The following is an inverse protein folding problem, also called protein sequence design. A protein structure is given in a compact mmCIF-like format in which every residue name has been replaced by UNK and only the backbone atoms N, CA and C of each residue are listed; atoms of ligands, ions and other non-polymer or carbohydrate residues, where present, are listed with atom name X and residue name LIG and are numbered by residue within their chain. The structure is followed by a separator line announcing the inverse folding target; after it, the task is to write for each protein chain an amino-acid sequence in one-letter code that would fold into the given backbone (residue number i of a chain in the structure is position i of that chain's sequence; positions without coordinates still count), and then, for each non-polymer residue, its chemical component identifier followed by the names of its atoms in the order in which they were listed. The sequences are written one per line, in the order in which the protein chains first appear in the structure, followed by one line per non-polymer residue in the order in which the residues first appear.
data_IF_004340804170
#
_entry.id   IF_004340804170
#
_cell.length_a   1.000
_cell.length_b   1.000
_cell.length_c   1.000
_cell.angle_alpha   90.00
_cell.angle_beta   90.00
_cell.angle_gamma   90.00
#
_symmetry.space_group_name_H-M   'P 1'
#
loop_
_entity.id
_entity.type
_entity.pdbx_description
1 polymer ?
#
# COMPACT_ATOMS: atom_id res chain seq x y z
N UNK A 1 12.23 32.58 30.53
CA UNK A 1 11.16 31.96 30.55
C UNK A 1 10.62 32.17 29.40
N UNK A 2 11.02 31.10 28.49
CA UNK A 2 10.35 30.52 27.16
C UNK A 2 9.51 29.50 27.46
N UNK A 3 8.47 29.97 27.45
CA UNK A 3 7.29 28.89 27.33
C UNK A 3 7.44 28.32 26.22
N UNK A 4 8.18 27.09 25.80
CA UNK A 4 7.97 26.46 24.97
C UNK A 4 6.63 25.79 24.82
N UNK A 5 5.24 26.89 23.76
CA UNK A 5 3.84 26.18 23.59
C UNK A 5 4.32 25.24 22.25
N UNK A 6 4.63 23.88 22.86
CA UNK A 6 4.70 23.04 21.92
C UNK A 6 3.19 22.26 21.50
N UNK A 7 3.01 23.43 20.68
CA UNK A 7 1.77 23.03 19.38
C UNK A 7 1.97 21.52 18.86
N UNK A 8 1.16 20.75 19.29
CA UNK A 8 0.79 19.73 18.74
C UNK A 8 0.31 19.44 17.11
N UNK A 9 0.76 19.60 16.25
CA UNK A 9 0.72 19.53 14.88
C UNK A 9 0.00 18.16 14.78
N UNK A 10 -1.04 17.79 14.17
CA UNK A 10 -1.52 16.66 13.74
C UNK A 10 -0.83 15.73 13.08
N UNK A 11 0.16 15.01 13.23
CA UNK A 11 0.91 14.20 12.20
C UNK A 11 0.23 13.29 11.29
N UNK A 12 -0.92 12.92 11.81
CA UNK A 12 -1.76 11.83 11.17
C UNK A 12 -2.28 12.40 9.85
N UNK A 13 -3.15 13.58 9.94
CA UNK A 13 -3.85 13.84 9.01
C UNK A 13 -2.59 14.47 7.57
N UNK A 14 -1.74 15.53 8.24
CA UNK A 14 -0.63 15.54 7.77
C UNK A 14 -0.33 14.90 6.64
N UNK A 15 0.23 13.82 7.29
CA UNK A 15 0.79 12.35 6.57
C UNK A 15 -0.05 11.89 5.20
N UNK A 16 -1.27 11.84 5.82
CA UNK A 16 -2.55 11.41 4.80
C UNK A 16 -2.37 12.46 3.58
N UNK A 17 -2.70 13.49 4.00
CA UNK A 17 -2.48 14.78 2.65
C UNK A 17 -1.41 15.04 2.00
N UNK A 18 0.21 14.45 2.54
CA UNK A 18 1.51 13.94 2.17
C UNK A 18 1.51 13.36 1.13
N UNK A 19 0.43 11.49 1.23
CA UNK A 19 0.70 10.78 0.58
C UNK A 19 -0.11 10.68 -0.15
N UNK A 20 -1.30 11.48 -0.17
CA UNK A 20 -2.47 11.34 -1.05
C UNK A 20 -2.18 12.66 -2.04
N UNK A 21 -1.27 13.71 -1.87
CA UNK A 21 -0.67 14.18 -2.78
C UNK A 21 0.40 13.77 -3.45
N UNK A 22 1.37 12.93 -3.00
CA UNK A 22 2.18 12.28 -3.58
C UNK A 22 1.75 11.13 -4.91
N UNK A 23 0.24 10.71 -4.41
CA UNK A 23 -0.23 9.29 -5.35
C UNK A 23 -0.74 10.63 -6.68
N UNK A 24 -1.35 11.44 -6.46
CA UNK A 24 -1.73 12.43 -7.33
C UNK A 24 -0.59 12.89 -8.66
N UNK A 25 0.19 14.00 -7.55
CA UNK A 25 1.27 14.26 -8.35
C UNK A 25 1.87 12.66 -9.07
N UNK A 26 1.72 11.74 -8.61
CA UNK A 26 2.72 10.65 -9.46
C UNK A 26 1.96 9.87 -10.78
N UNK A 27 0.31 9.98 -10.21
CA UNK A 27 -0.49 9.76 -11.18
C UNK A 27 -0.70 10.33 -12.45
N UNK A 28 -0.39 11.96 -12.32
CA UNK A 28 -0.22 12.56 -13.33
C UNK A 28 1.04 12.86 -13.63
N UNK A 29 2.39 12.75 -13.64
CA UNK A 29 3.35 12.67 -13.99
C UNK A 29 3.48 11.63 -14.48
N UNK A 30 3.04 10.65 -14.83
CA UNK A 30 2.72 8.95 -15.17
C UNK A 30 1.96 8.91 -16.26
N UNK A 31 0.60 10.42 -16.33
CA UNK A 31 -0.26 10.21 -17.40
C UNK A 31 -1.05 8.61 -16.96
N UNK A 32 -1.29 8.38 -15.62
CA UNK A 32 -1.43 6.91 -15.15
C UNK A 32 -3.01 7.18 -14.29
N UNK A 33 -3.98 7.86 -14.93
CA UNK A 33 -5.32 7.88 -13.91
C UNK A 33 -5.56 7.01 -13.46
N UNK A 34 -5.95 5.79 -14.26
CA UNK A 34 -6.24 4.36 -13.18
C UNK A 34 -6.29 3.89 -11.73
N UNK A 35 -4.49 4.76 -11.74
CA UNK A 35 -4.12 4.43 -10.36
C UNK A 35 -4.99 5.01 -9.55
N UNK A 36 -5.10 6.50 -9.63
CA UNK A 36 -6.08 7.54 -8.97
C UNK A 36 -7.39 6.57 -8.25
N UNK A 37 -8.04 5.99 -9.43
CA UNK A 37 -9.23 5.70 -8.86
C UNK A 37 -8.84 4.34 -8.40
N UNK A 38 -8.16 3.50 -8.79
CA UNK A 38 -7.86 1.97 -8.33
C UNK A 38 -7.17 2.39 -6.65
N UNK A 39 -6.66 3.06 -6.77
CA UNK A 39 -5.52 3.61 -5.15
C UNK A 39 -6.91 4.33 -4.72
N UNK A 40 -7.63 4.66 -4.51
CA UNK A 40 -9.00 5.49 -4.22
C UNK A 40 -9.88 4.08 -3.61
N UNK A 41 -10.45 3.23 -4.39
CA UNK A 41 -11.25 2.18 -3.82
C UNK A 41 -9.78 1.01 -2.82
N UNK A 42 -8.41 1.14 -3.23
CA UNK A 42 -7.79 -0.03 -1.99
C UNK A 42 -8.01 0.94 -0.55
N UNK A 43 -8.13 2.49 -0.85
CA UNK A 43 -7.98 2.89 0.93
C UNK A 43 -9.32 2.97 1.60
N UNK A 44 -10.67 2.99 0.12
CA UNK A 44 -11.90 3.04 1.44
C UNK A 44 -12.08 1.41 1.59
N UNK A 45 -11.53 0.39 0.82
CA UNK A 45 -11.56 -0.93 1.51
C UNK A 45 -10.75 -0.78 2.53
N UNK A 46 -9.78 -0.60 2.59
CA UNK A 46 -8.93 -0.64 3.88
C UNK A 46 -9.58 0.31 4.91
N UNK A 47 -9.94 0.94 4.73
CA UNK A 47 -10.63 1.79 6.18
C UNK A 47 -12.17 1.26 6.28
N UNK A 48 -12.85 0.96 5.42
CA UNK A 48 -14.26 -0.05 5.53
C UNK A 48 -14.20 -1.15 6.05
N UNK A 49 -12.90 -1.86 5.97
CA UNK A 49 -12.70 -3.36 6.78
C UNK A 49 -12.28 -3.41 7.84
N UNK A 50 -11.42 -2.23 8.25
CA UNK A 50 -10.83 -1.75 9.65
C UNK A 50 -12.04 -1.18 10.58
N UNK A 51 -12.84 -0.57 10.30
CA UNK A 51 -13.99 -0.53 10.82
C UNK A 51 -14.76 -1.13 10.89
N UNK A 52 -15.29 -2.04 9.90
CA UNK A 52 -16.12 -2.83 10.14
C UNK A 52 -16.02 -4.26 11.25
N UNK A 53 -14.61 -4.58 11.15
CA UNK A 53 -13.85 -5.52 11.88
C UNK A 53 -14.13 -4.87 13.52
N UNK A 54 -13.81 -3.37 13.59
CA UNK A 54 -13.37 -2.93 14.88
C UNK A 54 -15.07 -2.55 15.59
N UNK A 55 -16.15 -2.53 14.79
CA UNK A 55 -17.37 -2.17 15.10
C UNK A 55 -17.86 -3.54 15.82
N UNK A 56 -17.74 -5.19 14.49
CA UNK A 56 -17.79 -6.59 14.96
C UNK A 56 -17.60 -6.89 16.51
N UNK A 57 -16.15 -6.14 16.64
CA UNK A 57 -15.49 -6.56 17.97
C UNK A 57 -16.01 -5.53 19.57
N UNK A 58 -15.94 -4.38 18.82
CA UNK A 58 -15.79 -3.20 19.97
C UNK A 58 -17.49 -2.56 20.04
N UNK A 59 -18.02 -2.64 18.73
CA UNK A 59 -19.45 -1.86 18.48
C UNK A 59 -19.06 -0.31 18.99
N UNK A 60 -17.73 -0.06 18.29
CA UNK A 60 -17.74 1.38 18.54
C UNK A 60 -17.21 1.88 17.20
N UNK A 61 -18.01 3.04 16.93
CA UNK A 61 -17.36 3.86 15.18
C UNK A 61 -16.50 4.75 15.66
N UNK A 62 -15.34 4.67 14.71
CA UNK A 62 -13.77 5.33 14.93
C UNK A 62 -13.61 5.84 13.30
N UNK A 63 -12.61 6.54 13.27
CA UNK A 63 -12.01 7.55 12.05
C UNK A 63 -10.45 6.51 11.52
N UNK A 64 -10.18 5.41 11.26
CA UNK A 64 -9.31 4.92 10.90
C UNK A 64 -8.28 5.11 10.26
N UNK A 65 -7.32 6.05 10.58
CA UNK A 65 -6.56 7.06 10.52
C UNK A 65 -5.04 6.59 10.12
N UNK A 66 -5.19 5.09 10.33
CA UNK A 66 -3.81 4.34 10.39
C UNK A 66 -3.84 3.49 9.25
N UNK A 67 -5.46 3.33 8.66
CA UNK A 67 -5.86 2.50 7.33
C UNK A 67 -6.05 3.05 6.23
N UNK A 68 -6.15 4.49 6.59
CA UNK A 68 -5.93 5.45 5.41
C UNK A 68 -4.40 5.41 5.33
N UNK A 69 -3.66 5.60 5.86
CA UNK A 69 -2.30 5.58 5.79
C UNK A 69 -1.62 4.47 5.05
N UNK A 70 -2.10 3.54 5.75
CA UNK A 70 -1.82 1.76 5.00
C UNK A 70 -2.03 1.57 3.15
N UNK A 71 -3.67 2.25 2.99
CA UNK A 71 -3.97 2.15 2.24
C UNK A 71 -3.00 2.88 1.01
N UNK A 72 -3.07 4.10 1.60
CA UNK A 72 -2.37 4.98 0.23
C UNK A 72 -1.02 4.28 0.37
N UNK A 73 0.16 3.99 1.15
CA UNK A 73 1.17 3.23 1.05
C UNK A 73 0.87 2.32 0.11
N UNK A 74 -0.34 1.04 0.36
CA UNK A 74 -0.71 0.16 -0.44
C UNK A 74 -1.35 0.72 -2.35
N UNK A 75 -1.43 1.94 -2.40
CA UNK A 75 -1.55 2.87 -3.46
C UNK A 75 -0.79 2.85 -4.01
N UNK A 76 0.26 3.10 -3.75
CA UNK A 76 1.57 4.09 -4.20
C UNK A 76 2.07 3.03 -4.90
N UNK A 77 2.59 1.72 -4.03
CA UNK A 77 3.56 0.46 -4.52
C UNK A 77 3.07 -0.40 -5.53
N UNK A 78 1.28 -0.85 -5.02
CA UNK A 78 0.38 -1.85 -5.72
C UNK A 78 -0.23 -1.96 -6.73
N UNK A 79 -0.45 -0.44 -7.04
CA UNK A 79 -1.30 -0.24 -8.13
C UNK A 79 -0.65 -0.72 -9.78
N UNK A 80 -1.38 -1.62 -10.47
CA UNK A 80 -0.56 -1.80 -11.73
C UNK A 80 -1.98 -1.73 -12.46
N UNK A 81 -1.56 -1.03 -13.83
CA UNK A 81 -2.69 -0.91 -15.07
C UNK A 81 -2.92 -2.19 -15.25
N UNK A 82 -4.09 -2.78 -14.84
CA UNK A 82 -4.62 -4.71 -15.06
C UNK A 82 -5.34 -5.71 -14.09
N UNK A 83 -4.76 -4.60 -12.66
CA UNK A 83 -5.24 -5.08 -11.49
C UNK A 83 -6.76 -5.62 -11.45
N UNK A 84 -7.26 -6.46 -11.96
CA UNK A 84 -8.88 -6.03 -11.30
C UNK A 84 -9.45 -6.25 -10.18
N UNK A 85 -10.83 -6.23 -9.59
CA UNK A 85 -11.48 -5.72 -8.51
C UNK A 85 -11.00 -6.41 -7.45
N UNK A 86 -11.12 -7.76 -7.99
CA UNK A 86 -10.89 -9.02 -6.98
C UNK A 86 -9.32 -8.69 -5.88
N UNK A 87 -8.59 -8.59 -7.12
CA UNK A 87 -7.20 -8.48 -6.48
C UNK A 87 -6.70 -6.81 -5.65
N UNK A 88 -7.52 -5.89 -5.55
CA UNK A 88 -7.47 -4.82 -5.27
C UNK A 88 -8.31 -5.48 -3.65
N UNK A 89 -9.22 -6.08 -3.67
CA UNK A 89 -10.16 -6.57 -2.51
C UNK A 89 -9.53 -7.41 -1.28
N UNK A 90 -8.72 -8.30 -2.38
CA UNK A 90 -7.56 -9.10 -1.55
C UNK A 90 -6.56 -8.75 -0.94
N UNK A 91 -5.72 -7.92 -1.23
CA UNK A 91 -4.73 -6.83 -0.80
C UNK A 91 -5.33 -6.11 -0.23
N UNK A 92 -6.35 -5.84 0.09
CA UNK A 92 -7.16 -4.87 1.53
C UNK A 92 -7.45 -5.70 2.41
N UNK A 93 -8.37 -6.95 2.50
CA UNK A 93 -8.33 -7.83 3.09
C UNK A 93 -7.26 -8.08 3.87
N UNK A 94 -6.38 -8.67 3.15
CA UNK A 94 -4.85 -9.23 3.95
C UNK A 94 -4.20 -8.05 4.98
N UNK A 95 -4.33 -7.15 4.12
CA UNK A 95 -3.69 -6.34 4.95
C UNK A 95 -4.44 -5.77 6.46
N UNK A 96 -5.56 -5.51 6.33
CA UNK A 96 -6.49 -5.44 7.49
C UNK A 96 -6.23 -6.48 8.31
N UNK A 97 -6.83 -8.05 7.64
CA UNK A 97 -6.35 -9.54 8.02
C UNK A 97 -5.01 -9.09 9.20
N UNK A 98 -3.66 -9.18 8.64
CA UNK A 98 -2.84 -8.65 9.61
C UNK A 98 -2.71 -7.71 10.63
N UNK A 99 -2.82 -6.61 9.84
CA UNK A 99 -3.37 -5.76 11.44
C UNK A 99 -4.33 -6.37 12.63
N UNK A 100 -4.93 -6.85 12.19
CA UNK A 100 -6.46 -7.48 13.47
C UNK A 100 -5.83 -8.83 14.08
N UNK A 101 -5.15 -9.91 13.40
CA UNK A 101 -5.03 -11.05 13.84
C UNK A 101 -3.86 -11.08 14.66
N UNK A 102 -3.33 -10.10 14.21
CA UNK A 102 -1.36 -9.81 15.12
C UNK A 102 -1.84 -8.89 16.03
N UNK A 103 -3.41 -8.83 16.53
CA UNK A 103 -3.49 -8.05 17.87
C UNK A 103 -3.49 -8.81 19.21
N UNK A 104 -2.42 -9.62 19.11
CA UNK A 104 -2.17 -10.32 20.34
C UNK A 104 -2.01 -9.80 21.61
N UNK A 105 -2.58 -8.88 21.96
CA UNK A 105 -3.47 -8.84 23.34
C UNK A 105 -2.35 -7.61 24.37
N UNK A 106 -0.79 -7.69 24.16
CA UNK A 106 -0.21 -6.65 25.33
C UNK A 106 1.16 -6.69 24.37
N UNK A 107 1.57 -6.89 22.76
CA UNK A 107 2.94 -6.65 22.63
C UNK A 107 2.43 -5.94 21.18
N UNK A 108 3.19 -4.61 21.20
CA UNK A 108 3.29 -3.63 19.97
C UNK A 108 3.23 -4.14 19.09
N UNK A 109 2.51 -3.79 17.28
CA UNK A 109 2.59 -4.45 15.85
C UNK A 109 4.36 -5.02 16.00
N UNK A 110 4.33 -5.99 15.49
CA UNK A 110 6.02 -6.64 15.65
C UNK A 110 5.56 -6.41 13.98
N UNK A 111 4.72 -6.68 13.26
CA UNK A 111 4.75 -6.28 12.14
C UNK A 111 4.17 -5.38 11.13
N UNK A 112 4.40 -4.17 10.23
CA UNK A 112 3.53 -3.70 9.18
C UNK A 112 2.70 -4.11 8.45
N UNK A 113 1.73 -4.10 8.49
CA UNK A 113 0.47 -4.42 7.88
C UNK A 113 0.81 -3.70 6.43
N UNK A 114 1.18 -3.25 6.18
CA UNK A 114 1.48 -2.74 4.42
C UNK A 114 2.78 -3.73 3.73
N UNK A 115 3.66 -4.25 4.83
CA UNK A 115 4.49 -4.95 4.55
C UNK A 115 4.14 -6.73 4.23
N UNK A 116 3.44 -6.88 5.39
CA UNK A 116 3.00 -8.32 5.08
C UNK A 116 2.00 -8.88 3.81
N UNK A 117 1.35 -7.27 3.77
CA UNK A 117 -0.29 -7.56 2.82
C UNK A 117 1.33 -7.83 1.07
N UNK A 118 2.05 -6.82 1.01
CA UNK A 118 3.12 -7.02 -0.06
C UNK A 118 3.92 -8.52 0.14
N UNK A 119 4.06 -8.64 1.35
CA UNK A 119 4.85 -10.06 0.89
C UNK A 119 4.13 -11.40 0.56
N UNK A 120 2.31 -11.24 1.39
CA UNK A 120 1.81 -12.76 1.18
C UNK A 120 1.39 -12.20 -0.53
N UNK A 121 1.22 -11.18 -0.70
CA UNK A 121 1.05 -11.14 -2.60
C UNK A 121 2.42 -11.60 -3.29
N UNK A 122 3.54 -10.92 -2.97
CA UNK A 122 4.56 -11.73 -3.31
C UNK A 122 5.06 -13.31 -3.95
N UNK A 123 4.20 -13.86 -2.40
CA UNK A 123 4.32 -15.06 -2.42
C UNK A 123 3.36 -15.96 -3.07
N UNK A 124 1.99 -15.22 -3.45
CA UNK A 124 0.58 -15.47 -3.80
C UNK A 124 1.30 -15.49 -5.51
N UNK A 125 1.43 -14.85 -5.69
CA UNK A 125 2.04 -14.33 -7.41
C UNK A 125 3.32 -15.04 -7.59
N UNK A 126 4.08 -15.63 -6.85
CA UNK A 126 4.64 -16.83 -7.17
C UNK A 126 4.41 -18.04 -7.35
N UNK A 127 3.19 -18.38 -7.00
CA UNK A 127 2.38 -19.48 -7.20
C UNK A 127 1.29 -19.55 -7.80
N UNK A 128 0.89 -18.56 -8.57
CA UNK A 128 0.23 -18.25 -9.44
C UNK A 128 0.08 -16.66 -10.10
N UNK A 129 0.94 -17.52 -11.05
CA UNK A 129 1.31 -16.15 -12.10
C UNK A 129 0.44 -14.99 -12.40
N UNK A 130 -1.03 -15.58 -12.38
CA UNK A 130 -2.14 -14.62 -12.74
C UNK A 130 -2.38 -13.62 -11.35
N UNK A 131 -1.86 -13.89 -10.41
CA UNK A 131 -2.13 -12.96 -9.48
C UNK A 131 -1.14 -12.05 -8.79
N UNK A 132 0.28 -12.13 -10.00
CA UNK A 132 1.24 -11.22 -9.48
C UNK A 132 1.77 -10.00 -9.86
N UNK A 133 0.32 -9.38 -9.35
CA UNK A 133 0.59 -8.04 -9.71
C UNK A 133 1.43 -7.05 -9.40
N UNK A 134 2.03 -7.93 -7.85
CA UNK A 134 3.59 -7.55 -7.56
C UNK A 134 4.86 -7.87 -7.94
N UNK A 135 4.78 -8.66 -8.65
CA UNK A 135 6.50 -9.36 -8.91
C UNK A 135 6.47 -8.59 -10.75
N UNK A 136 5.15 -8.99 -11.44
CA UNK A 136 4.95 -8.39 -12.57
C UNK A 136 5.30 -6.92 -12.77
N UNK A 137 5.27 -6.01 -11.48
CA UNK A 137 5.23 -4.31 -11.41
C UNK A 137 6.73 -3.69 -10.87
N UNK A 138 7.24 -4.00 -10.07
CA UNK A 138 8.50 -3.97 -9.69
C UNK A 138 9.02 -4.47 -10.04
N UNK A 139 9.68 -5.92 -9.12
CA UNK A 139 10.62 -6.49 -9.53
C UNK A 139 11.04 -7.06 -11.25
N UNK A 140 10.07 -7.30 -11.99
CA UNK A 140 10.40 -7.53 -13.23
C UNK A 140 10.75 -6.02 -13.64
N UNK A 141 10.13 -4.96 -13.37
CA UNK A 141 10.64 -3.65 -14.09
C UNK A 141 12.02 -3.70 -13.74
N UNK A 142 12.58 -3.78 -12.59
CA UNK A 142 13.41 -4.01 -12.02
C UNK A 142 14.93 -4.97 -13.02
N UNK A 143 14.24 -6.11 -12.75
CA UNK A 143 15.06 -7.35 -13.53
C UNK A 143 15.06 -7.20 -15.43
N UNK A 144 14.52 -6.48 -15.72
CA UNK A 144 14.14 -6.19 -17.33
C UNK A 144 15.08 -5.05 -17.52
N UNK A 145 14.85 -3.94 -16.65
CA UNK A 145 16.03 -2.81 -16.64
C UNK A 145 17.53 -3.19 -16.35
N UNK A 146 18.06 -4.14 -15.37
CA UNK A 146 19.32 -4.48 -15.37
C UNK A 146 19.45 -5.54 -16.74
N UNK A 147 18.79 -6.36 -17.11
CA UNK A 147 18.90 -7.06 -18.45
C UNK A 147 19.09 -6.35 -19.93
N UNK A 148 18.46 -5.33 -19.75
CA UNK A 148 18.79 -4.42 -21.25
C UNK A 148 20.15 -3.67 -20.73
N UNK A 149 20.12 -3.30 -19.91
CA UNK A 149 21.42 -2.23 -19.39
C UNK A 149 22.62 -3.01 -19.59
N UNK A 150 22.72 -4.53 -19.25
CA UNK A 150 23.86 -4.93 -19.09
C UNK A 150 23.88 -5.62 -20.76
N UNK A 151 22.60 -6.20 -21.89
CA UNK A 151 22.72 -5.96 -23.00
C UNK A 151 23.77 -5.29 -23.87
N UNK A 152 23.29 -3.86 -23.15
CA UNK A 152 23.52 -2.67 -24.06
C UNK A 152 25.23 -2.45 -23.99
N UNK A 153 25.43 -2.80 -22.77
CA UNK A 153 27.40 -2.50 -22.15
C UNK A 153 28.13 -3.25 -22.97
N UNK A 154 27.43 -4.64 -23.43
CA UNK A 154 28.01 -5.45 -24.20
C UNK A 154 28.15 -5.46 -25.97
N UNK A 155 27.43 -4.50 -25.93
CA UNK A 155 27.58 -4.50 -27.58
C UNK A 155 28.70 -3.24 -27.89
N UNK A 156 28.56 -2.50 -27.10
CA UNK A 156 29.87 -1.24 -27.22
C UNK A 156 31.31 -1.33 -26.98
N UNK A 157 31.64 -2.64 -26.77
CA UNK A 157 32.59 -2.66 -26.52
C UNK A 157 33.51 -3.58 -27.54
N UNK A 158 32.85 -3.32 -28.83
CA UNK A 158 33.82 -4.43 -30.23
C UNK A 158 33.95 -2.76 -30.89
#
# INVERSE_FOLDING_TARGET
MFVYVRRHIPIKPFMIGYLALVLVLSSVMFAAYDRLWQGAVIVVLCAAFDVVWTYLRNRIWYIPYSSFISGLIMALVGTSSGSGVLGLAAVSFFAVFSKQVIHLSRLRHIFNPAAFSLFVFSFLGALYPALNIFMATWWARFSLSMAFYYSNTRGTAR
#
